data_IF_889238503061
#
_entry.id   IF_889238503061
#
_cell.length_a   1.000
_cell.length_b   1.000
_cell.length_c   1.000
_cell.angle_alpha   90.00
_cell.angle_beta   90.00
_cell.angle_gamma   90.00
#
_symmetry.space_group_name_H-M   'P 1'
#
loop_
_entity.id
_entity.type
_entity.pdbx_description
1 polymer ?
#
# COMPACT_ATOMS: atom_id res chain seq x y z
N UNK A 1 8.88 -10.94 -4.03
CA UNK A 1 8.53 -9.92 -4.45
C UNK A 1 8.10 -9.88 -5.92
N UNK A 2 6.95 -9.78 -6.54
CA UNK A 2 6.25 -10.28 -7.79
C UNK A 2 6.90 -9.65 -9.15
N UNK A 3 6.89 -8.31 -9.06
CA UNK A 3 7.04 -7.77 -9.80
C UNK A 3 8.04 -8.79 -11.18
N UNK A 4 7.86 -8.71 -13.02
CA UNK A 4 6.44 -8.21 -13.06
C UNK A 4 5.61 -8.52 -13.46
N UNK A 5 5.15 -9.92 -12.95
CA UNK A 5 4.27 -10.73 -12.91
C UNK A 5 3.16 -10.46 -12.66
N UNK A 6 3.13 -9.70 -11.19
CA UNK A 6 2.39 -8.97 -10.45
C UNK A 6 2.20 -7.29 -10.05
N UNK A 7 0.55 -6.63 -10.52
CA UNK A 7 0.62 -5.37 -9.93
C UNK A 7 -0.18 -5.41 -8.46
N UNK A 8 0.24 -5.00 -8.03
CA UNK A 8 -0.61 -5.51 -6.36
C UNK A 8 -0.61 -6.71 -6.18
N UNK A 9 -1.66 -7.10 -5.60
CA UNK A 9 -2.00 -8.86 -5.76
C UNK A 9 -2.95 -8.88 -6.76
N UNK A 10 -2.70 -8.25 -8.20
CA UNK A 10 -3.31 -9.07 -9.16
C UNK A 10 -1.92 -9.49 -10.37
N UNK A 11 -2.37 -10.51 -11.41
CA UNK A 11 -1.63 -10.76 -12.54
C UNK A 11 -1.34 -9.21 -13.51
N UNK A 12 -0.10 -8.99 -13.80
CA UNK A 12 -0.03 -8.12 -14.33
C UNK A 12 0.37 -8.54 -15.61
N UNK A 13 -0.96 -8.28 -17.01
CA UNK A 13 -0.39 -9.05 -18.72
C UNK A 13 -0.80 -10.27 -18.61
N UNK A 14 -1.28 -11.26 -17.78
CA UNK A 14 -1.14 -12.70 -17.84
C UNK A 14 -0.55 -12.88 -17.26
N UNK A 15 0.24 -12.08 -16.02
CA UNK A 15 1.36 -13.03 -15.45
C UNK A 15 0.94 -14.25 -14.52
N UNK A 16 2.04 -15.17 -14.17
CA UNK A 16 1.50 -16.13 -12.98
C UNK A 16 2.31 -15.89 -11.99
N UNK A 17 1.73 -16.07 -10.61
CA UNK A 17 1.90 -15.30 -9.49
C UNK A 17 3.36 -16.11 -9.01
N UNK A 18 4.18 -15.45 -8.78
CA UNK A 18 5.05 -16.51 -7.85
C UNK A 18 5.03 -16.95 -6.67
N UNK A 19 5.23 -18.17 -6.13
CA UNK A 19 5.27 -18.94 -5.08
C UNK A 19 5.68 -18.10 -4.23
N UNK A 20 6.74 -17.23 -3.88
CA UNK A 20 7.74 -16.03 -3.12
C UNK A 20 6.83 -15.27 -3.26
N UNK A 21 5.93 -14.92 -3.69
CA UNK A 21 5.04 -13.54 -3.92
C UNK A 21 4.93 -12.71 -2.47
N UNK A 22 5.22 -11.71 -2.03
CA UNK A 22 4.77 -11.05 -0.82
C UNK A 22 3.66 -9.33 -1.30
N UNK A 23 2.98 -10.03 -1.22
CA UNK A 23 1.72 -9.52 -1.73
C UNK A 23 1.67 -7.48 -0.63
N UNK A 24 1.29 -6.35 -1.42
CA UNK A 24 1.07 -5.52 -0.55
C UNK A 24 0.64 -5.53 0.72
N UNK A 25 0.53 -4.68 1.81
CA UNK A 25 -0.08 -4.86 2.71
C UNK A 25 -1.16 -4.27 2.57
N UNK A 26 -1.44 -3.26 1.91
CA UNK A 26 -2.80 -1.92 1.17
C UNK A 26 -2.76 -2.33 -0.18
N UNK A 27 -3.66 -1.79 -1.09
CA UNK A 27 -3.91 -1.46 -2.38
C UNK A 27 -5.56 -1.17 -2.48
N UNK A 28 -5.48 -0.19 -3.67
CA UNK A 28 -6.64 0.36 -3.99
C UNK A 28 -6.67 0.92 -5.55
N UNK A 29 -7.44 0.85 -6.14
CA UNK A 29 -8.12 0.97 -7.13
C UNK A 29 -6.96 2.75 -7.94
N UNK A 30 -6.66 3.16 -8.66
CA UNK A 30 -6.58 4.54 -9.34
C UNK A 30 -8.01 5.40 -9.74
N UNK A 31 -9.45 4.91 -9.18
CA UNK A 31 -10.60 5.76 -9.54
C UNK A 31 -11.63 5.91 -8.60
N UNK A 32 -10.76 5.69 -7.38
CA UNK A 32 -11.56 6.12 -5.93
C UNK A 32 -10.38 6.82 -5.01
N UNK A 33 -10.06 6.04 -4.45
CA UNK A 33 -9.43 6.53 -3.11
C UNK A 33 -8.04 7.04 -3.36
N UNK A 34 -7.59 7.25 -4.37
CA UNK A 34 -6.19 7.89 -4.62
C UNK A 34 -5.95 7.91 -6.46
N UNK A 35 -4.36 8.37 -5.98
CA UNK A 35 -3.71 7.85 -7.37
C UNK A 35 -2.63 7.30 -7.33
N UNK A 36 -1.46 7.61 -6.08
CA UNK A 36 -0.31 6.93 -5.72
C UNK A 36 0.10 7.25 -4.05
N UNK A 37 0.65 6.39 -3.58
CA UNK A 37 0.96 6.12 -2.73
C UNK A 37 2.64 6.25 -2.84
N UNK A 38 3.28 7.43 -2.15
CA UNK A 38 4.67 7.56 -2.33
C UNK A 38 5.24 7.41 -1.42
N UNK A 39 4.91 7.03 0.03
CA UNK A 39 5.54 6.88 1.03
C UNK A 39 4.36 7.03 2.67
N UNK A 40 5.23 6.93 3.30
CA UNK A 40 4.31 6.73 4.83
C UNK A 40 5.41 6.28 6.08
N UNK A 41 5.03 6.15 7.26
CA UNK A 41 5.80 5.59 8.23
C UNK A 41 5.02 5.14 9.29
N UNK A 42 5.52 4.07 10.04
CA UNK A 42 5.16 3.65 11.11
C UNK A 42 4.90 3.96 12.57
N UNK A 43 3.68 4.53 12.60
CA UNK A 43 3.95 5.21 14.21
C UNK A 43 4.30 4.21 15.36
N UNK A 44 5.15 5.16 16.10
CA UNK A 44 5.42 4.91 17.37
C UNK A 44 5.32 5.73 18.20
N UNK A 45 4.83 6.93 18.61
CA UNK A 45 4.39 7.26 19.51
C UNK A 45 3.92 7.27 20.48
N UNK A 46 3.90 7.80 21.47
CA UNK A 46 3.11 8.06 22.08
C UNK A 46 1.49 8.84 22.44
N UNK A 47 1.28 9.79 21.96
CA UNK A 47 0.48 10.89 21.58
C UNK A 47 -0.91 10.32 20.87
N UNK A 48 -0.97 9.11 19.85
CA UNK A 48 -1.38 8.55 19.75
C UNK A 48 -1.85 7.18 19.71
N UNK A 49 -2.10 6.36 21.44
CA UNK A 49 -1.49 4.97 21.18
C UNK A 49 -2.63 4.11 20.18
N UNK A 50 -3.32 4.68 20.11
CA UNK A 50 -4.23 3.75 18.61
C UNK A 50 -3.73 3.72 17.90
N UNK A 51 -2.94 4.67 16.85
CA UNK A 51 -1.92 4.33 15.63
C UNK A 51 -0.58 3.23 16.37
N UNK A 52 -0.52 3.37 17.23
CA UNK A 52 0.97 2.37 17.77
C UNK A 52 1.17 0.77 16.87
N UNK A 53 2.00 1.22 15.92
CA UNK A 53 2.21 -0.13 15.39
C UNK A 53 1.83 0.14 13.56
N UNK A 54 0.47 0.86 13.71
CA UNK A 54 0.27 1.42 12.32
C UNK A 54 1.19 1.84 11.25
N UNK A 55 0.72 1.11 9.82
CA UNK A 55 1.72 2.65 8.58
C UNK A 55 0.76 3.18 8.77
N UNK A 56 1.06 4.40 8.44
CA UNK A 56 0.24 5.84 8.08
C UNK A 56 0.68 6.59 6.99
N UNK A 57 0.31 6.83 5.92
CA UNK A 57 0.71 7.11 4.63
C UNK A 57 -0.42 8.05 4.19
N UNK A 58 0.11 8.83 2.73
CA UNK A 58 -0.46 9.74 2.67
C UNK A 58 -0.67 9.38 1.08
N UNK A 59 -1.65 9.96 -0.13
CA UNK A 59 -1.57 9.53 -1.39
C UNK A 59 -1.52 10.71 -1.86
N UNK A 60 -0.52 10.94 -3.23
CA UNK A 60 -0.39 12.03 -4.10
C UNK A 60 -0.96 13.20 -4.34
N UNK A 61 -2.79 12.59 -4.68
CA UNK A 61 -3.60 13.12 -5.47
C UNK A 61 -4.25 14.14 -4.60
N UNK A 62 -4.14 13.40 -3.31
CA UNK A 62 -5.47 14.18 -2.11
C UNK A 62 -5.30 14.39 -0.94
N UNK A 63 -3.86 13.76 -0.61
CA UNK A 63 -2.76 14.55 0.64
C UNK A 63 -3.79 14.09 1.85
N UNK A 64 -4.70 13.14 1.29
CA UNK A 64 -5.19 12.36 2.19
C UNK A 64 -4.68 11.29 3.59
N UNK A 65 -4.53 11.17 4.61
CA UNK A 65 -3.59 10.57 5.46
C UNK A 65 -4.37 8.95 6.07
N UNK A 66 -3.85 8.08 5.52
CA UNK A 66 -4.66 6.34 5.73
C UNK A 66 -3.85 5.81 6.55
N UNK A 67 -4.36 4.40 7.45
CA UNK A 67 -3.68 3.57 7.74
C UNK A 67 -4.38 2.31 7.73
#
# INVERSE_FOLDING_TARGET
YGWASMEGTHPFRGGTEPANHVPPVYEYDRTGLGCSVTGGFVYRGDALPDLRGNYVFSDYCDGTLRT
#
